data_IF_637350562971
#
_entry.id   IF_637350562971
#
_cell.length_a   1.000
_cell.length_b   1.000
_cell.length_c   1.000
_cell.angle_alpha   90.00
_cell.angle_beta   90.00
_cell.angle_gamma   90.00
#
_symmetry.space_group_name_H-M   'P 1'
#
loop_
_entity.id
_entity.type
_entity.pdbx_description
1 polymer ?
#
# COMPACT_ATOMS: atom_id res chain seq x y z
N UNK A 1 32.13 12.36 19.21
CA UNK A 1 32.27 10.70 19.41
C UNK A 1 31.90 10.30 18.02
N UNK A 2 32.90 10.16 17.33
CA UNK A 2 32.90 9.98 15.57
C UNK A 2 32.29 8.04 15.77
N UNK A 3 31.68 8.01 14.63
CA UNK A 3 31.17 6.90 14.74
C UNK A 3 30.41 6.72 13.46
N UNK A 4 30.70 6.09 12.47
CA UNK A 4 32.07 5.49 11.35
C UNK A 4 31.45 5.99 9.61
N UNK A 5 32.53 6.11 9.11
CA UNK A 5 32.16 5.97 7.63
C UNK A 5 32.03 4.48 7.15
N UNK A 6 31.10 3.75 7.20
CA UNK A 6 30.72 3.03 6.48
C UNK A 6 30.00 3.44 5.01
N UNK A 7 30.96 3.71 3.98
CA UNK A 7 31.23 3.75 2.49
C UNK A 7 31.16 2.19 2.25
N UNK A 8 29.55 2.09 1.94
CA UNK A 8 29.36 0.68 1.27
C UNK A 8 28.92 1.38 -0.08
N UNK A 9 30.62 2.36 -0.75
CA UNK A 9 30.01 1.48 -2.20
C UNK A 9 29.93 0.17 -2.57
N UNK A 10 28.96 -0.41 -2.53
CA UNK A 10 28.65 -1.55 -3.18
C UNK A 10 28.44 -1.00 -4.33
N UNK A 11 29.88 -1.17 -5.08
CA UNK A 11 30.69 -1.78 -6.06
C UNK A 11 29.89 -2.80 -6.76
N UNK A 12 29.85 -2.23 -7.73
CA UNK A 12 28.86 -2.67 -8.83
C UNK A 12 29.20 -4.45 -8.68
N UNK A 13 28.88 -4.95 -8.22
CA UNK A 13 29.09 -6.55 -8.13
C UNK A 13 28.75 -6.74 -9.20
N UNK A 14 30.20 -7.45 -10.11
CA UNK A 14 29.49 -7.83 -11.44
C UNK A 14 28.38 -8.83 -12.01
N UNK A 15 27.60 -8.00 -13.00
CA UNK A 15 26.92 -8.68 -13.56
C UNK A 15 27.18 -10.29 -13.46
N UNK A 16 26.97 -11.27 -12.60
CA UNK A 16 27.59 -12.43 -13.49
C UNK A 16 26.18 -13.13 -13.89
N UNK A 17 26.71 -13.17 -15.07
CA UNK A 17 25.72 -13.64 -16.49
C UNK A 17 26.91 -14.75 -16.75
N UNK A 18 25.25 -15.85 -15.68
CA UNK A 18 25.45 -17.58 -15.86
C UNK A 18 24.63 -17.47 -16.65
N UNK A 19 25.09 -17.24 -17.70
CA UNK A 19 24.40 -17.29 -19.27
C UNK A 19 24.44 -18.92 -19.53
N UNK A 20 24.95 -19.52 -19.12
CA UNK A 20 25.90 -20.85 -19.20
C UNK A 20 25.76 -21.90 -18.43
N UNK A 21 24.28 -22.29 -17.81
CA UNK A 21 23.98 -23.60 -17.63
C UNK A 21 22.53 -24.21 -17.85
N UNK A 22 22.83 -24.41 -19.35
CA UNK A 22 21.83 -24.82 -20.30
C UNK A 22 21.49 -26.99 -20.08
N UNK A 23 21.53 -27.25 -18.35
CA UNK A 23 20.76 -28.34 -18.02
C UNK A 23 19.61 -28.27 -17.40
N UNK A 24 18.58 -29.02 -18.48
CA UNK A 24 17.62 -29.34 -17.42
C UNK A 24 16.30 -28.39 -16.72
N UNK A 25 16.17 -27.09 -16.82
CA UNK A 25 15.51 -26.28 -15.97
C UNK A 25 14.44 -26.88 -15.29
N UNK A 26 14.36 -26.70 -13.50
CA UNK A 26 13.47 -27.38 -13.02
C UNK A 26 12.24 -26.34 -13.21
N UNK A 27 11.18 -26.61 -13.19
CA UNK A 27 10.18 -25.88 -13.12
C UNK A 27 9.94 -25.01 -12.02
N UNK A 28 10.57 -24.42 -11.21
CA UNK A 28 10.89 -23.99 -10.37
C UNK A 28 12.05 -22.87 -10.00
N UNK A 29 12.95 -23.07 -11.07
CA UNK A 29 13.81 -21.81 -11.33
C UNK A 29 13.26 -20.75 -11.48
N UNK A 30 14.63 -19.64 -10.27
CA UNK A 30 13.90 -18.32 -10.75
C UNK A 30 14.90 -17.79 -11.81
N UNK A 31 13.78 -16.81 -12.90
CA UNK A 31 15.48 -16.24 -13.86
C UNK A 31 16.15 -15.01 -12.68
N UNK A 32 17.51 -15.34 -12.94
CA UNK A 32 18.49 -13.96 -12.44
C UNK A 32 17.89 -14.21 -11.10
N UNK A 33 18.25 -15.33 -10.71
CA UNK A 33 18.22 -15.06 -9.03
C UNK A 33 19.43 -14.57 -8.48
N UNK A 34 19.09 -13.90 -7.40
CA UNK A 34 19.84 -12.57 -6.85
C UNK A 34 19.89 -11.25 -6.84
N UNK A 35 19.09 -11.04 -7.96
CA UNK A 35 19.18 -9.64 -8.32
C UNK A 35 17.32 -8.79 -8.16
N UNK A 36 17.45 -7.63 -7.88
CA UNK A 36 16.23 -6.99 -7.74
C UNK A 36 15.28 -8.11 -6.55
N UNK A 37 15.89 -8.46 -5.26
CA UNK A 37 15.57 -9.85 -4.38
C UNK A 37 14.40 -8.76 -3.71
N UNK A 38 14.68 -7.37 -3.17
CA UNK A 38 13.81 -6.19 -2.56
C UNK A 38 12.22 -6.40 -3.06
N UNK A 39 12.47 -5.98 -3.94
CA UNK A 39 11.08 -5.28 -5.31
C UNK A 39 10.79 -6.80 -5.37
N UNK A 40 11.38 -7.82 -5.53
CA UNK A 40 10.28 -9.33 -6.38
C UNK A 40 10.06 -9.51 -5.01
N UNK A 41 10.32 -9.36 -3.63
CA UNK A 41 9.87 -9.96 -2.16
C UNK A 41 8.32 -9.28 -2.15
N UNK A 42 8.56 -7.65 -2.31
CA UNK A 42 7.35 -6.42 -2.03
C UNK A 42 6.63 -6.85 -2.96
N UNK A 43 6.60 -7.15 -4.44
CA UNK A 43 5.33 -7.56 -5.26
C UNK A 43 4.90 -9.20 -4.88
N UNK A 44 5.49 -9.68 -4.79
CA UNK A 44 5.00 -11.13 -4.35
C UNK A 44 4.06 -10.94 -2.71
N UNK A 45 4.41 -10.32 -1.92
CA UNK A 45 3.78 -9.75 -0.46
C UNK A 45 2.35 -9.17 -0.90
N UNK A 46 2.50 -8.33 -2.00
CA UNK A 46 1.28 -7.32 -2.56
C UNK A 46 0.58 -8.70 -3.30
N UNK A 47 0.97 -8.94 -4.54
CA UNK A 47 0.76 -10.31 -4.94
C UNK A 47 -0.43 -11.46 -4.07
N UNK A 48 0.46 -11.69 -3.24
CA UNK A 48 -0.18 -12.41 -2.23
C UNK A 48 -1.88 -11.87 -0.84
N UNK A 49 -1.68 -10.87 -0.59
CA UNK A 49 -2.33 -10.45 0.04
C UNK A 49 -3.82 -9.98 -0.72
N UNK A 50 -3.20 -9.68 -2.26
CA UNK A 50 -4.29 -9.36 -3.52
C UNK A 50 -5.16 -10.57 -3.57
N UNK A 51 -4.17 -11.61 -3.68
CA UNK A 51 -4.66 -12.72 -3.90
C UNK A 51 -5.43 -13.50 -3.20
N UNK A 52 -5.05 -14.00 -1.69
CA UNK A 52 -5.80 -13.75 -0.31
C UNK A 52 -7.64 -13.48 -0.97
N UNK A 53 -7.00 -12.35 -0.76
CA UNK A 53 -8.55 -11.16 -0.67
C UNK A 53 -9.53 -11.77 -1.90
N UNK A 54 -8.73 -12.23 -3.15
CA UNK A 54 -9.84 -12.74 -4.23
C UNK A 54 -10.52 -14.15 -3.57
N UNK A 55 -9.66 -14.78 -2.89
CA UNK A 55 -9.83 -16.35 -2.75
C UNK A 55 -11.10 -15.82 -1.72
N UNK A 56 -11.10 -15.57 -0.59
CA UNK A 56 -11.88 -14.76 0.44
C UNK A 56 -13.73 -14.21 -0.03
N UNK A 57 -12.70 -13.50 -1.65
CA UNK A 57 -14.21 -12.55 -2.03
C UNK A 57 -15.01 -13.84 -2.98
N UNK A 58 -14.36 -14.63 -3.51
CA UNK A 58 -14.68 -16.12 -4.42
C UNK A 58 -15.66 -16.69 -3.43
N UNK A 59 -15.30 -17.14 -2.39
CA UNK A 59 -15.59 -17.81 -1.56
C UNK A 59 -17.29 -17.31 -0.40
N UNK A 60 -16.91 -15.94 -0.68
CA UNK A 60 -18.51 -14.78 0.29
C UNK A 60 -19.57 -14.81 -1.13
N UNK A 61 -19.12 -14.22 -2.39
CA UNK A 61 -19.81 -14.60 -3.63
C UNK A 61 -20.97 -15.79 -3.63
N UNK A 62 -19.64 -16.71 -3.53
CA UNK A 62 -20.46 -18.08 -3.73
C UNK A 62 -21.40 -18.65 -2.87
N UNK A 63 -21.44 -17.69 -1.48
CA UNK A 63 -22.37 -17.97 -0.45
C UNK A 63 -23.70 -17.77 -0.91
N UNK A 64 -23.46 -16.67 -1.72
CA UNK A 64 -25.48 -15.86 -2.09
C UNK A 64 -25.73 -16.44 -2.88
N UNK A 65 -25.00 -17.39 -3.57
CA UNK A 65 -25.84 -18.57 -4.46
C UNK A 65 -26.89 -19.53 -4.15
N UNK A 66 -27.87 -19.53 -4.51
CA UNK A 66 -28.79 -20.51 -3.87
C UNK A 66 -29.15 -21.77 -4.44
N UNK A 67 -29.05 -21.89 -5.76
CA UNK A 67 -29.36 -22.88 -6.34
C UNK A 67 -29.09 -24.64 -6.21
N UNK A 68 -28.03 -24.71 -5.12
CA UNK A 68 -28.20 -25.99 -4.25
C UNK A 68 -28.34 -25.83 -3.21
N UNK A 69 -29.61 -26.44 -2.73
CA UNK A 69 -29.95 -27.01 -1.82
C UNK A 69 -29.72 -28.06 -0.51
N UNK A 70 -28.74 -28.71 -1.34
CA UNK A 70 -27.88 -29.51 -0.34
C UNK A 70 -26.47 -28.80 0.16
N UNK A 71 -26.52 -28.97 1.51
CA UNK A 71 -25.49 -28.25 2.63
C UNK A 71 -24.43 -28.39 2.42
N UNK A 72 -24.07 -29.97 2.30
CA UNK A 72 -23.09 -30.21 1.70
C UNK A 72 -22.55 -30.13 0.67
N UNK A 73 -22.80 -30.36 -0.47
CA UNK A 73 -22.47 -30.07 -2.30
C UNK A 73 -21.93 -28.72 -1.99
N UNK A 74 -22.95 -27.76 -1.10
CA UNK A 74 -23.10 -26.25 -1.62
C UNK A 74 -21.23 -26.21 -1.06
N UNK A 75 -21.03 -26.26 0.20
CA UNK A 75 -19.88 -26.80 1.04
C UNK A 75 -18.17 -26.85 0.06
N UNK A 76 -18.16 -28.08 -0.38
CA UNK A 76 -17.70 -28.50 -1.12
C UNK A 76 -17.07 -27.92 -2.55
N UNK A 77 -18.49 -27.47 -3.34
CA UNK A 77 -18.06 -26.55 -4.74
C UNK A 77 -17.89 -24.72 -4.03
N UNK A 78 -18.14 -24.25 -2.76
CA UNK A 78 -17.38 -23.11 -2.61
C UNK A 78 -15.84 -23.02 -2.34
N UNK A 79 -15.36 -24.17 -1.21
CA UNK A 79 -14.43 -24.53 -0.67
C UNK A 79 -13.10 -24.65 -2.26
N UNK A 80 -13.67 -25.46 -3.20
CA UNK A 80 -12.98 -26.31 -4.24
C UNK A 80 -12.92 -24.88 -5.20
N UNK A 81 -13.90 -23.68 -5.26
CA UNK A 81 -13.54 -22.60 -6.12
C UNK A 81 -12.77 -21.66 -5.39
N UNK A 82 -13.16 -21.30 -4.30
CA UNK A 82 -11.81 -20.82 -3.47
C UNK A 82 -10.30 -20.90 -3.80
N UNK A 83 -10.14 -22.40 -3.26
CA UNK A 83 -8.91 -23.24 -3.51
C UNK A 83 -8.36 -22.88 -4.86
N UNK A 84 -9.46 -23.08 -5.70
CA UNK A 84 -8.98 -23.17 -7.24
C UNK A 84 -8.28 -21.95 -8.01
N UNK A 85 -9.22 -20.47 -6.96
CA UNK A 85 -8.79 -19.06 -7.50
C UNK A 85 -7.49 -19.11 -6.72
N UNK A 86 -7.31 -19.07 -5.57
CA UNK A 86 -5.95 -18.92 -4.55
C UNK A 86 -4.67 -20.22 -5.33
N UNK A 87 -4.78 -21.07 -5.85
CA UNK A 87 -3.90 -22.00 -6.44
C UNK A 87 -3.41 -20.94 -8.05
N UNK A 88 -4.89 -20.81 -8.81
CA UNK A 88 -4.35 -20.46 -10.22
C UNK A 88 -3.74 -18.46 -9.98
N UNK A 89 -3.97 -18.06 -9.07
CA UNK A 89 -3.37 -16.65 -8.74
C UNK A 89 -2.23 -16.41 -8.36
N UNK A 90 -1.83 -17.82 -7.08
CA UNK A 90 -0.53 -18.20 -6.66
C UNK A 90 0.14 -18.17 -7.92
N UNK A 91 -0.24 -19.26 -8.47
CA UNK A 91 0.96 -19.73 -10.24
C UNK A 91 1.20 -18.67 -10.63
N UNK A 92 -0.05 -17.97 -10.94
CA UNK A 92 0.11 -16.62 -11.73
C UNK A 92 0.73 -15.78 -11.83
N UNK A 93 0.96 -15.31 -10.13
CA UNK A 93 1.83 -14.47 -9.58
C UNK A 93 3.55 -15.13 -9.57
N UNK A 94 4.08 -16.21 -9.41
CA UNK A 94 5.17 -16.94 -9.23
C UNK A 94 5.33 -16.91 -10.53
N UNK A 95 4.86 -17.24 -11.73
CA UNK A 95 5.15 -16.67 -13.32
C UNK A 95 5.63 -15.72 -13.30
N UNK A 96 4.70 -14.58 -13.06
CA UNK A 96 5.08 -13.49 -13.52
C UNK A 96 5.75 -12.78 -13.26
N UNK A 97 6.68 -12.99 -11.57
CA UNK A 97 7.10 -12.09 -10.52
C UNK A 97 8.59 -13.07 -10.44
N UNK A 98 8.52 -14.12 -10.64
CA UNK A 98 9.95 -14.96 -10.52
C UNK A 98 10.55 -15.70 -11.89
N UNK A 99 9.43 -15.94 -12.97
CA UNK A 99 9.71 -16.80 -14.45
C UNK A 99 9.90 -16.03 -15.08
N UNK A 100 8.72 -14.91 -15.33
CA UNK A 100 9.19 -14.07 -16.76
C UNK A 100 9.98 -13.19 -16.98
N UNK A 101 10.74 -12.68 -18.22
CA UNK A 101 12.28 -12.55 -18.45
C UNK A 101 11.95 -10.54 -18.38
N UNK A 102 10.39 -10.46 -18.77
CA UNK A 102 9.98 -9.09 -19.12
C UNK A 102 10.01 -8.94 -17.84
N UNK A 103 9.09 -9.05 -17.09
CA UNK A 103 8.78 -8.54 -15.65
C UNK A 103 9.70 -8.06 -14.59
N UNK A 104 10.66 -9.36 -14.90
CA UNK A 104 12.00 -9.23 -13.93
C UNK A 104 12.99 -8.82 -14.27
N UNK A 105 13.33 -8.00 -15.09
CA UNK A 105 13.92 -7.44 -15.81
C UNK A 105 13.81 -5.80 -15.53
N UNK A 106 12.20 -5.58 -15.78
CA UNK A 106 11.24 -4.63 -15.10
C UNK A 106 11.74 -4.27 -13.76
N UNK A 107 12.00 -5.29 -12.90
CA UNK A 107 11.28 -5.17 -11.43
C UNK A 107 13.06 -5.06 -11.08
N UNK A 108 13.83 -5.67 -11.89
CA UNK A 108 15.52 -5.43 -11.59
C UNK A 108 16.08 -4.00 -11.75
N UNK A 109 15.30 -3.62 -13.21
CA UNK A 109 15.48 -2.32 -13.11
C UNK A 109 15.02 -0.71 -12.67
N UNK A 110 13.92 -1.36 -12.01
CA UNK A 110 12.84 -0.18 -11.14
C UNK A 110 14.07 -0.32 -9.82
N UNK A 111 14.48 -1.38 -9.09
CA UNK A 111 15.03 -1.19 -7.92
C UNK A 111 16.63 -0.40 -8.08
N UNK A 112 17.19 -0.93 -9.28
CA UNK A 112 18.77 -0.08 -9.73
C UNK A 112 18.03 1.60 -9.64
N UNK A 113 17.09 2.01 -10.45
CA UNK A 113 16.64 3.36 -10.42
C UNK A 113 15.91 3.95 -9.23
N UNK A 114 15.15 3.30 -8.22
CA UNK A 114 15.11 3.55 -6.76
C UNK A 114 16.56 3.48 -6.18
N UNK A 115 17.77 2.81 -5.97
CA UNK A 115 18.58 2.91 -5.77
C UNK A 115 19.90 4.01 -5.26
N UNK A 116 19.26 5.15 -7.14
CA UNK A 116 19.66 6.02 -7.29
C UNK A 116 19.16 7.60 -6.90
N UNK A 117 18.26 7.39 -5.98
CA UNK A 117 17.23 8.06 -5.26
C UNK A 117 17.94 8.66 -3.67
N UNK A 118 18.51 9.21 -3.87
CA UNK A 118 18.51 10.39 -1.95
C UNK A 118 17.88 10.12 -1.93
N UNK A 119 17.46 9.38 -0.24
CA UNK A 119 16.27 9.56 0.38
C UNK A 119 16.11 10.74 1.32
N UNK A 120 15.47 11.63 1.42
CA UNK A 120 16.07 13.00 2.66
C UNK A 120 16.42 12.43 4.06
N UNK A 121 17.12 13.17 4.32
CA UNK A 121 18.14 12.87 6.18
C UNK A 121 16.52 12.86 6.73
N UNK A 122 16.45 12.07 7.99
CA UNK A 122 15.77 12.76 9.22
C UNK A 122 15.61 13.77 9.56
N UNK A 123 16.64 14.82 9.74
CA UNK A 123 16.52 15.70 9.73
C UNK A 123 15.29 16.94 8.67
N UNK A 124 15.62 16.43 7.91
CA UNK A 124 14.74 17.31 6.45
C UNK A 124 13.43 16.74 6.54
N UNK A 125 13.09 15.97 6.85
CA UNK A 125 12.45 15.03 6.99
C UNK A 125 11.20 15.52 8.31
N UNK A 126 11.99 15.57 9.52
CA UNK A 126 11.34 16.40 10.50
C UNK A 126 10.95 17.75 10.50
N UNK A 127 12.43 18.51 9.75
CA UNK A 127 12.12 19.87 9.09
C UNK A 127 10.11 19.75 8.50
N UNK A 128 10.22 19.39 7.01
CA UNK A 128 9.18 19.27 6.17
C UNK A 128 8.27 19.23 6.93
N UNK A 129 7.92 18.07 7.94
CA UNK A 129 6.45 17.44 8.50
C UNK A 129 5.95 18.86 9.40
N UNK A 130 7.18 19.10 10.03
CA UNK A 130 6.43 20.73 11.24
C UNK A 130 5.82 21.84 10.28
N UNK A 131 6.67 21.97 9.26
CA UNK A 131 6.01 23.31 8.46
C UNK A 131 4.47 22.62 7.92
N UNK A 132 4.59 21.35 7.68
CA UNK A 132 3.14 21.11 6.98
C UNK A 132 2.17 21.16 7.85
N UNK A 133 2.66 20.91 9.25
CA UNK A 133 1.61 20.64 10.40
C UNK A 133 1.41 22.18 11.18
N UNK A 134 2.54 23.25 10.60
CA UNK A 134 2.30 24.50 11.40
C UNK A 134 1.22 25.05 10.06
N UNK A 135 1.44 24.78 9.01
CA UNK A 135 0.41 25.41 7.64
C UNK A 135 -1.37 24.81 8.08
N UNK A 136 -1.03 23.39 7.88
CA UNK A 136 -2.17 23.22 7.95
C UNK A 136 -3.23 23.59 9.47
N UNK A 137 -3.01 23.93 10.38
CA UNK A 137 -3.45 24.14 12.11
C UNK A 137 -3.64 25.99 11.43
N UNK A 138 -2.73 26.32 10.81
CA UNK A 138 -2.86 27.79 10.64
C UNK A 138 -4.27 28.09 9.29
N UNK A 139 -4.26 27.26 8.66
CA UNK A 139 -5.11 27.11 7.06
C UNK A 139 -6.20 26.58 8.24
N UNK A 140 -6.86 25.47 9.39
CA UNK A 140 -7.61 25.32 9.76
C UNK A 140 -7.83 26.57 11.14
N UNK A 141 -7.14 26.88 11.31
CA UNK A 141 -7.60 28.17 12.42
C UNK A 141 -7.99 29.23 11.18
N UNK A 142 -8.13 29.94 10.60
CA UNK A 142 -8.57 30.79 9.33
C UNK A 142 -9.41 30.16 8.91
N UNK A 143 -9.81 29.58 8.45
CA UNK A 143 -10.75 28.23 8.01
C UNK A 143 -11.96 28.85 9.06
N UNK A 144 -11.43 28.40 10.36
CA UNK A 144 -12.68 28.42 11.67
C UNK A 144 -12.96 29.86 11.83
N UNK A 145 -12.00 31.07 11.45
CA UNK A 145 -12.29 32.73 12.02
C UNK A 145 -13.34 32.95 11.06
N UNK A 146 -13.27 32.70 9.92
CA UNK A 146 -13.87 32.78 8.54
C UNK A 146 -15.82 32.49 8.79
N UNK A 147 -15.66 30.94 9.24
CA UNK A 147 -16.47 30.31 9.47
C UNK A 147 -17.47 31.43 10.41
N UNK A 148 -16.94 31.87 11.74
CA UNK A 148 -17.56 32.22 12.65
C UNK A 148 -18.10 33.55 12.19
N UNK A 149 -17.11 34.30 11.00
CA UNK A 149 -17.50 35.55 10.53
C UNK A 149 -18.86 35.25 9.87
N UNK A 150 -19.10 34.45 8.94
CA UNK A 150 -20.13 34.27 7.87
C UNK A 150 -21.19 33.85 9.10
N UNK A 151 -21.14 32.90 9.93
CA UNK A 151 -22.19 32.44 10.82
C UNK A 151 -22.65 33.61 11.36
N UNK A 152 -21.58 34.88 11.74
CA UNK A 152 -22.31 35.88 12.32
C UNK A 152 -22.98 37.16 11.54
N UNK A 153 -22.59 37.20 10.74
CA UNK A 153 -22.90 37.71 9.37
C UNK A 153 -24.31 37.45 8.39
N UNK A 154 -24.51 36.19 8.38
CA UNK A 154 -25.71 35.18 8.26
C UNK A 154 -26.59 35.49 9.53
N UNK A 155 -26.73 35.30 10.66
CA UNK A 155 -27.29 35.60 11.56
C UNK A 155 -28.07 36.96 11.45
N UNK A 156 -27.20 38.39 11.41
CA UNK A 156 -27.43 39.46 11.47
C UNK A 156 -28.53 39.66 10.47
N UNK A 157 -28.27 39.03 9.20
CA UNK A 157 -28.70 39.38 8.21
C UNK A 157 -30.46 38.79 8.11
N UNK A 158 -30.76 38.03 9.42
CA UNK A 158 -31.57 37.13 9.65
C UNK A 158 -31.97 35.47 8.92
N UNK A 159 -30.89 35.58 8.20
CA UNK A 159 -30.68 34.09 7.23
C UNK A 159 -31.01 32.97 8.14
N UNK A 160 -29.90 32.71 9.26
CA UNK A 160 -29.75 31.70 10.06
C UNK A 160 -30.26 32.35 11.49
N UNK A 161 -31.27 31.42 12.34
CA UNK A 161 -31.72 31.61 13.47
C UNK A 161 -30.19 30.88 14.27
N UNK A 162 -29.19 31.49 14.86
CA UNK A 162 -28.54 31.49 15.38
C UNK A 162 -28.78 31.40 16.82
N UNK A 163 -28.87 30.50 17.91
CA UNK A 163 -29.28 30.95 19.39
C UNK A 163 -27.42 31.30 19.94
N UNK A 164 -27.26 32.23 20.55
CA UNK A 164 -25.58 32.34 20.74
C UNK A 164 -25.87 33.00 22.14
N UNK A 165 -25.08 31.99 22.79
CA UNK A 165 -23.33 32.68 22.55
C UNK A 165 -22.86 30.60 22.92
N UNK A 166 -22.18 30.51 21.51
CA UNK A 166 -21.02 29.60 21.62
C UNK A 166 -19.82 29.84 22.81
N UNK A 167 -20.02 30.82 23.06
CA UNK A 167 -18.91 31.02 24.37
C UNK A 167 -19.29 30.61 26.06
N UNK A 168 -20.98 29.99 25.75
CA UNK A 168 -21.90 29.46 27.08
C UNK A 168 -21.44 28.71 26.72
N UNK A 169 -21.85 27.63 25.52
CA UNK A 169 -22.16 26.45 25.34
C UNK A 169 -20.64 25.49 25.36
N UNK A 170 -19.96 25.88 25.20
CA UNK A 170 -17.99 25.54 24.86
C UNK A 170 -17.30 26.05 26.59
N UNK A 171 -17.76 27.13 27.31
CA UNK A 171 -17.19 27.37 28.64
C UNK A 171 -18.33 27.64 29.40
N UNK A 172 -19.59 26.83 29.74
CA UNK A 172 -20.47 27.32 30.49
C UNK A 172 -21.21 25.94 30.10
N UNK A 173 -20.71 24.96 31.02
CA UNK A 173 -21.15 23.24 31.62
C UNK A 173 -22.26 23.95 32.87
N UNK A 174 -23.40 23.13 32.21
CA UNK A 174 -24.50 23.27 33.99
C UNK A 174 -24.94 24.95 33.74
N UNK A 175 -26.24 25.03 33.50
CA UNK A 175 -27.77 24.19 34.52
C UNK A 175 -28.71 23.54 33.53
#
# INVERSE_FOLDING_TARGET
>A
MVDSPADDRSQERPIRDRSGDTEGGSPFALYKSGQGTYVRWGSALGAGIVTIAAAMFAYDRLSAITFVETASTRLWIQTGVALGVLAGLAILGFRLIGQSPRVVDFLIATENEMRKVNWSSRKEVWGATKVVIATVLLMGLALFIVDLLFMSFFSLIGVIRMPMPILQTLFGGAQ
#
